data_IF_404381414768
#
_entry.id   IF_404381414768
#
_cell.length_a   1.000
_cell.length_b   1.000
_cell.length_c   1.000
_cell.angle_alpha   90.00
_cell.angle_beta   90.00
_cell.angle_gamma   90.00
#
_symmetry.space_group_name_H-M   'P 1'
#
loop_
_entity.id
_entity.type
_entity.pdbx_description
1 polymer ?
#
# COMPACT_ATOMS: atom_id res chain seq x y z
N UNK A 1 4.41 -16.93 -3.98
CA UNK A 1 5.62 -15.80 -4.16
C UNK A 1 6.43 -15.94 -2.73
N UNK A 2 7.67 -15.59 -2.15
CA UNK A 2 8.54 -16.05 -1.35
C UNK A 2 8.74 -14.32 -0.86
N UNK A 3 8.76 -13.74 0.29
CA UNK A 3 9.57 -12.84 0.46
C UNK A 3 10.90 -13.00 0.94
N UNK A 4 11.82 -12.16 0.57
CA UNK A 4 13.03 -11.88 0.96
C UNK A 4 13.30 -10.97 1.34
N UNK A 5 13.89 -11.03 2.95
CA UNK A 5 13.59 -9.79 3.72
C UNK A 5 15.49 -9.19 4.11
N UNK A 6 15.99 -8.15 3.39
CA UNK A 6 16.91 -7.57 3.36
C UNK A 6 18.23 -8.44 2.30
N UNK A 7 19.01 -7.32 1.68
CA UNK A 7 20.29 -8.11 1.06
C UNK A 7 21.07 -9.10 1.23
N UNK A 8 21.46 -9.15 2.88
CA UNK A 8 21.73 -10.08 3.47
C UNK A 8 21.52 -11.44 2.88
N UNK A 9 19.90 -11.75 2.92
CA UNK A 9 19.14 -13.20 2.69
C UNK A 9 19.07 -13.36 1.08
N UNK A 10 19.95 -12.56 0.37
CA UNK A 10 20.18 -13.17 -1.22
C UNK A 10 20.54 -14.62 -1.34
N UNK A 11 21.33 -15.00 -0.73
CA UNK A 11 21.28 -16.69 -0.85
C UNK A 11 20.38 -17.53 -1.31
N UNK A 12 19.21 -16.83 -0.37
CA UNK A 12 17.80 -17.42 -0.67
C UNK A 12 16.74 -16.94 -2.12
N UNK A 13 17.39 -16.31 -2.66
CA UNK A 13 16.92 -15.99 -4.13
C UNK A 13 17.23 -16.93 -5.41
N UNK A 14 16.66 -16.72 -6.43
CA UNK A 14 17.35 -17.42 -7.64
C UNK A 14 18.53 -16.78 -8.26
N UNK A 15 19.28 -17.66 -8.51
CA UNK A 15 20.45 -16.57 -9.17
C UNK A 15 19.97 -16.74 -10.38
N UNK A 16 19.82 -15.57 -11.17
CA UNK A 16 18.68 -15.11 -12.59
C UNK A 16 17.59 -15.14 -12.39
N UNK A 17 16.84 -13.90 -12.66
CA UNK A 17 15.74 -13.49 -12.81
C UNK A 17 15.24 -12.69 -13.39
N UNK A 18 14.31 -12.28 -13.89
CA UNK A 18 13.47 -10.88 -14.54
C UNK A 18 12.76 -9.98 -13.30
N UNK A 19 13.42 -8.81 -13.10
CA UNK A 19 13.36 -7.93 -11.90
C UNK A 19 12.26 -6.19 -12.64
N UNK A 20 11.76 -6.44 -11.49
CA UNK A 20 11.25 -4.88 -11.62
C UNK A 20 11.82 -3.82 -10.33
N UNK A 21 12.09 -2.71 -10.03
CA UNK A 21 12.30 -2.31 -8.74
C UNK A 21 11.19 -0.54 -8.61
N UNK A 22 10.93 -0.90 -7.42
CA UNK A 22 9.94 0.21 -7.03
C UNK A 22 9.52 0.26 -5.96
N UNK A 23 8.47 1.41 -5.53
CA UNK A 23 7.68 1.41 -4.36
C UNK A 23 6.73 0.80 -4.28
N UNK A 24 5.96 0.23 -5.74
CA UNK A 24 4.79 -0.53 -5.78
C UNK A 24 3.95 0.35 -4.55
N UNK A 25 3.53 1.00 -4.32
CA UNK A 25 2.10 1.96 -3.33
C UNK A 25 0.83 1.96 -4.04
N UNK A 26 0.43 0.62 -3.62
CA UNK A 26 -1.01 0.77 -4.13
C UNK A 26 -1.44 -0.20 -5.04
N UNK A 27 0.00 -1.24 -5.67
CA UNK A 27 -0.23 -2.01 -6.73
C UNK A 27 -1.27 -1.36 -7.65
N UNK A 28 -1.42 -0.16 -7.85
CA UNK A 28 -2.29 0.15 -9.03
C UNK A 28 -2.00 -0.62 -10.58
N UNK A 29 -3.32 -0.41 -11.15
CA UNK A 29 -3.26 -0.93 -12.58
C UNK A 29 -1.95 -0.71 -13.87
N UNK A 30 -1.27 0.25 -13.31
CA UNK A 30 -0.08 1.19 -13.89
C UNK A 30 1.08 -0.02 -13.59
N UNK A 31 0.98 -1.04 -12.14
CA UNK A 31 1.96 -1.86 -11.65
C UNK A 31 1.41 -3.27 -12.11
N UNK A 32 0.62 -3.40 -12.07
CA UNK A 32 -0.58 -4.96 -12.53
C UNK A 32 0.08 -4.71 -14.42
N UNK A 33 -0.01 -4.06 -14.83
CA UNK A 33 0.61 -4.04 -16.90
C UNK A 33 2.01 -4.37 -16.38
N UNK A 34 2.24 -3.69 -16.02
CA UNK A 34 3.86 -4.12 -15.75
C UNK A 34 4.45 -4.99 -15.30
N UNK A 35 3.75 -5.44 -13.84
CA UNK A 35 4.06 -7.19 -13.83
C UNK A 35 3.27 -7.96 -14.52
N UNK A 36 2.21 -7.58 -15.47
CA UNK A 36 2.18 -8.82 -16.29
C UNK A 36 3.16 -9.22 -17.67
N UNK A 37 3.61 -8.08 -18.00
CA UNK A 37 4.55 -7.87 -19.04
C UNK A 37 6.09 -8.21 -18.11
N UNK A 38 5.90 -8.31 -17.28
CA UNK A 38 7.70 -8.87 -16.51
C UNK A 38 7.34 -10.66 -16.71
N UNK A 39 6.01 -10.84 -16.03
CA UNK A 39 5.80 -12.58 -16.11
C UNK A 39 5.51 -12.78 -17.39
N UNK A 40 5.27 -12.14 -18.73
CA UNK A 40 5.69 -12.84 -19.98
C UNK A 40 7.31 -13.03 -20.24
N UNK A 41 8.27 -11.93 -19.89
CA UNK A 41 9.63 -11.98 -20.16
C UNK A 41 10.01 -13.23 -19.31
N UNK A 42 9.59 -13.71 -17.58
CA UNK A 42 10.31 -14.54 -17.31
C UNK A 42 9.75 -15.50 -17.49
N UNK A 43 8.22 -15.63 -17.72
CA UNK A 43 8.20 -17.60 -18.71
C UNK A 43 8.92 -17.32 -19.96
N UNK A 44 9.33 -16.97 -20.81
CA UNK A 44 9.60 -16.68 -22.55
C UNK A 44 11.23 -17.35 -21.67
N UNK A 45 11.73 -16.73 -21.00
CA UNK A 45 13.29 -16.68 -20.18
C UNK A 45 13.43 -18.01 -19.75
N UNK A 46 12.21 -18.77 -19.03
CA UNK A 46 12.12 -19.79 -17.97
C UNK A 46 12.85 -19.35 -16.47
N UNK A 47 12.58 -17.70 -16.24
CA UNK A 47 13.04 -16.96 -15.27
C UNK A 47 11.85 -16.75 -14.31
N UNK A 48 12.07 -16.66 -13.04
CA UNK A 48 11.03 -16.19 -11.85
C UNK A 48 11.14 -14.32 -11.92
N UNK A 49 9.95 -14.39 -11.72
CA UNK A 49 9.65 -12.67 -11.59
C UNK A 49 10.44 -12.33 -10.10
N UNK A 50 10.68 -11.30 -9.89
CA UNK A 50 11.15 -10.96 -8.70
C UNK A 50 11.07 -9.04 -8.92
N UNK A 51 10.00 -9.06 -8.03
CA UNK A 51 10.10 -7.54 -7.24
C UNK A 51 10.84 -6.65 -6.19
N UNK A 52 11.83 -6.23 -6.50
CA UNK A 52 12.14 -5.20 -5.27
C UNK A 52 12.09 -4.10 -4.83
N UNK A 53 11.47 -4.50 -4.00
CA UNK A 53 10.82 -2.79 -2.68
C UNK A 53 11.44 -2.01 -1.55
N UNK A 54 11.21 -1.31 -1.08
CA UNK A 54 12.09 -0.53 0.08
C UNK A 54 10.97 -0.56 1.10
N UNK A 55 11.34 -0.62 2.04
CA UNK A 55 10.89 -0.78 3.62
C UNK A 55 11.85 0.44 4.55
N UNK A 56 11.69 1.60 4.89
CA UNK A 56 10.55 2.48 4.47
C UNK A 56 10.65 3.06 3.36
N UNK A 57 9.66 3.74 2.46
CA UNK A 57 9.84 3.70 1.70
C UNK A 57 10.45 5.22 1.25
N UNK A 58 11.80 5.01 -0.01
CA UNK A 58 12.83 6.33 0.04
C UNK A 58 12.70 7.24 0.98
N UNK A 59 11.02 7.93 0.18
CA UNK A 59 10.85 9.86 0.43
C UNK A 59 11.00 9.47 2.33
N UNK A 60 9.77 7.94 2.69
CA UNK A 60 9.84 8.50 4.35
C UNK A 60 11.16 8.38 4.96
N UNK A 61 12.00 8.57 4.54
CA UNK A 61 13.35 8.43 4.99
C UNK A 61 13.94 9.70 5.04
N UNK A 62 13.37 10.81 3.78
CA UNK A 62 14.45 12.34 3.49
C UNK A 62 13.34 12.99 3.75
N UNK A 63 12.11 12.81 3.68
CA UNK A 63 11.07 13.59 3.85
C UNK A 63 10.05 13.82 5.46
N UNK A 64 10.26 12.70 5.94
CA UNK A 64 9.54 12.36 7.39
C UNK A 64 8.06 12.43 7.27
N UNK A 65 7.44 13.83 7.92
CA UNK A 65 6.02 13.75 8.23
C UNK A 65 5.54 14.54 6.73
N UNK A 66 6.58 14.88 5.75
CA UNK A 66 6.29 15.57 4.04
C UNK A 66 5.81 14.41 3.24
N UNK A 67 6.40 12.93 3.64
CA UNK A 67 5.97 11.79 2.66
C UNK A 67 4.73 12.03 2.64
N UNK A 68 4.41 11.52 1.14
CA UNK A 68 3.31 11.14 0.84
C UNK A 68 2.60 10.32 1.33
N UNK A 69 1.28 10.19 1.73
CA UNK A 69 0.18 9.24 2.27
C UNK A 69 0.38 7.90 1.35
N UNK A 70 0.63 6.96 2.43
CA UNK A 70 1.11 5.59 1.84
C UNK A 70 -0.34 5.12 1.59
N UNK A 71 -0.67 4.50 0.44
CA UNK A 71 -1.56 3.70 -0.04
C UNK A 71 -1.79 2.91 0.51
N UNK A 72 -0.52 1.42 1.01
CA UNK A 72 -0.37 -0.04 1.09
C UNK A 72 0.67 -0.42 2.13
N UNK A 73 0.53 -0.61 3.53
CA UNK A 73 1.44 -0.77 4.08
C UNK A 73 1.94 -2.50 3.62
N UNK A 74 3.13 -2.93 3.85
CA UNK A 74 4.13 -4.14 3.29
C UNK A 74 2.86 -5.33 3.09
N UNK A 75 2.05 -5.74 4.45
CA UNK A 75 1.40 -6.71 4.15
C UNK A 75 0.19 -7.12 2.71
N UNK A 76 -0.30 -5.55 2.53
CA UNK A 76 -1.49 -5.46 1.79
C UNK A 76 -0.27 -5.53 0.50
N UNK A 77 0.81 -4.91 0.38
CA UNK A 77 1.10 -4.75 -0.97
C UNK A 77 1.83 -6.03 -1.39
N UNK A 78 2.46 -6.89 -0.23
CA UNK A 78 2.46 -8.40 -0.58
C UNK A 78 1.35 -8.98 -1.38
N UNK A 79 0.28 -9.06 -0.31
CA UNK A 79 -1.26 -9.86 -1.01
C UNK A 79 -1.43 -9.29 -2.51
N UNK A 80 -1.20 -8.21 -2.76
CA UNK A 80 -1.97 -7.78 -4.33
C UNK A 80 -0.33 -7.91 -5.30
N UNK A 81 0.99 -8.03 -4.60
CA UNK A 81 2.22 -8.68 -5.51
C UNK A 81 1.74 -10.02 -5.80
N UNK A 82 1.48 -10.93 -4.59
CA UNK A 82 1.24 -12.38 -5.14
C UNK A 82 0.16 -12.61 -5.89
N UNK A 83 -1.07 -11.57 -5.84
CA UNK A 83 -2.20 -11.68 -7.15
C UNK A 83 -1.72 -11.46 -8.06
N UNK A 84 -0.61 -10.69 -8.28
CA UNK A 84 -0.03 -10.64 -9.76
C UNK A 84 1.01 -11.63 -10.51
N UNK A 85 0.80 -12.34 -9.96
CA UNK A 85 1.80 -13.67 -10.18
C UNK A 85 3.38 -13.09 -9.81
N UNK A 86 3.47 -12.86 -8.75
CA UNK A 86 5.07 -12.54 -8.27
C UNK A 86 5.61 -13.52 -8.01
N UNK A 87 7.09 -14.42 -8.17
CA UNK A 87 7.58 -15.19 -7.52
C UNK A 87 8.01 -15.08 -6.29
N UNK A 88 8.72 -13.82 -6.06
CA UNK A 88 10.17 -13.44 -4.74
C UNK A 88 9.77 -11.72 -4.95
N UNK A 89 9.59 -11.16 -3.71
CA UNK A 89 9.96 -9.55 -3.56
C UNK A 89 10.96 -9.86 -2.24
N UNK A 90 11.80 -9.26 -3.49
CA UNK A 90 12.99 -8.87 -1.94
C UNK A 90 12.71 -7.38 -1.33
N UNK A 91 12.47 -7.27 -0.21
CA UNK A 91 11.91 -6.14 0.77
C UNK A 91 13.89 -6.11 1.13
N UNK A 92 13.69 -4.87 0.38
CA UNK A 92 15.23 -3.72 1.10
C UNK A 92 15.27 -2.98 1.87
N UNK A 93 15.83 -3.44 2.81
CA UNK A 93 15.65 -2.35 4.19
C UNK A 93 16.20 -0.92 3.72
N UNK A 94 15.66 0.65 3.13
CA UNK A 94 16.35 1.15 2.89
C UNK A 94 16.52 2.67 3.97
N UNK A 95 17.62 2.73 4.29
CA UNK A 95 18.39 3.21 5.32
C UNK A 95 19.62 4.36 5.08
N UNK A 96 20.14 5.01 5.17
CA UNK A 96 21.61 6.08 5.17
C UNK A 96 22.23 5.07 5.14
N UNK A 97 22.65 3.77 4.93
CA UNK A 97 23.89 2.98 4.13
C UNK A 97 23.54 2.68 3.10
N UNK A 98 22.51 2.16 2.73
CA UNK A 98 21.75 1.65 1.12
C UNK A 98 22.04 2.37 0.58
N UNK A 99 21.29 3.88 1.06
CA UNK A 99 21.20 5.16 -0.04
C UNK A 99 22.50 5.61 -0.16
N UNK A 100 23.95 5.49 0.54
CA UNK A 100 24.99 5.84 0.08
C UNK A 100 25.71 4.91 -1.17
N UNK A 101 25.02 3.70 -1.26
CA UNK A 101 25.42 2.67 -2.53
C UNK A 101 25.78 3.97 -3.87
N UNK A 102 26.62 3.30 -4.53
CA UNK A 102 26.85 4.07 -5.54
C UNK A 102 26.38 3.53 -6.69
N UNK A 103 25.92 3.75 -7.70
CA UNK A 103 25.02 3.30 -8.83
C UNK A 103 26.17 2.05 -9.31
N UNK A 104 27.57 2.37 -9.31
CA UNK A 104 27.97 1.04 -9.84
C UNK A 104 27.34 -0.16 -8.96
N UNK A 105 27.93 0.28 -7.84
CA UNK A 105 28.10 -0.87 -6.76
C UNK A 105 26.58 -1.40 -6.81
N UNK A 106 25.47 -0.81 -7.05
CA UNK A 106 24.52 -1.34 -6.97
C UNK A 106 23.95 -1.54 -8.29
N UNK A 107 24.74 -1.70 -9.39
CA UNK A 107 24.19 -2.36 -10.22
C UNK A 107 25.19 -3.75 -10.53
N UNK A 108 26.54 -3.49 -10.24
CA UNK A 108 27.69 -4.58 -10.28
C UNK A 108 27.21 -6.02 -9.26
N UNK A 109 26.94 -5.22 -7.71
CA UNK A 109 27.27 -5.86 -6.72
C UNK A 109 25.81 -6.44 -6.58
N UNK A 110 24.38 -5.62 -6.96
CA UNK A 110 23.29 -6.14 -6.31
C UNK A 110 22.75 -6.86 -7.79
N UNK A 111 22.16 -6.15 -8.82
CA UNK A 111 21.74 -6.50 -9.92
C UNK A 111 22.13 -7.60 -10.75
N UNK A 112 23.87 -7.69 -10.59
CA UNK A 112 24.30 -8.72 -11.37
C UNK A 112 24.95 -9.55 -10.74
N UNK A 113 25.72 -9.92 -9.80
CA UNK A 113 26.30 -10.59 -8.58
C UNK A 113 25.42 -11.65 -8.13
N UNK A 114 24.75 -10.34 -7.46
CA UNK A 114 23.44 -11.33 -6.40
C UNK A 114 22.95 -11.80 -6.91
N UNK A 115 22.01 -10.93 -7.91
CA UNK A 115 20.57 -11.56 -7.96
C UNK A 115 20.65 -11.93 -10.03
N UNK A 116 21.95 -11.88 -10.08
CA UNK A 116 22.36 -12.61 -11.61
C UNK A 116 20.55 -11.69 -12.56
N UNK A 117 20.52 -10.62 -12.99
CA UNK A 117 19.19 -10.01 -13.50
C UNK A 117 19.66 -10.14 -14.86
N UNK A 118 18.73 -10.72 -15.94
CA UNK A 118 18.95 -10.87 -16.80
C UNK A 118 17.53 -10.37 -17.88
N UNK A 119 16.83 -9.59 -17.23
CA UNK A 119 15.71 -8.60 -17.88
C UNK A 119 15.38 -8.03 -16.65
N UNK A 120 15.51 -6.55 -17.02
CA UNK A 120 15.10 -5.16 -16.08
C UNK A 120 14.28 -4.17 -16.68
N UNK A 121 12.98 -3.95 -15.80
CA UNK A 121 11.59 -3.04 -16.19
C UNK A 121 11.88 -1.56 -15.15
N UNK A 122 11.81 -1.07 -15.23
CA UNK A 122 11.58 0.20 -14.45
C UNK A 122 11.30 1.19 -15.29
N UNK A 123 10.55 2.53 -14.82
CA UNK A 123 10.13 3.75 -14.98
C UNK A 123 11.03 4.31 -15.51
N UNK A 124 10.81 5.00 -16.90
CA UNK A 124 11.78 6.08 -17.22
C UNK A 124 12.51 7.47 -16.40
N UNK A 125 11.56 7.66 -15.60
CA UNK A 125 12.09 8.47 -14.18
C UNK A 125 12.89 7.82 -13.03
N UNK A 126 12.78 6.69 -13.29
CA UNK A 126 13.74 5.70 -12.56
C UNK A 126 15.05 6.47 -11.95
N UNK A 127 15.55 6.92 -10.60
CA UNK A 127 16.82 7.17 -9.99
C UNK A 127 17.09 6.00 -9.00
N UNK A 128 18.82 6.29 -8.85
CA UNK A 128 18.95 5.18 -7.68
C UNK A 128 20.86 6.09 -7.86
N UNK A 129 21.18 4.64 -6.49
CA UNK A 129 22.42 5.12 -6.07
C UNK A 129 22.62 6.80 -5.07
N UNK A 130 24.02 6.90 -4.63
CA UNK A 130 24.19 7.91 -4.18
C UNK A 130 23.93 8.87 -4.64
N UNK A 131 22.80 9.74 -4.00
CA UNK A 131 22.61 11.61 -5.04
C UNK A 131 21.65 10.72 -5.77
N UNK A 132 21.09 9.53 -6.11
CA UNK A 132 20.33 9.71 -7.54
C UNK A 132 21.07 9.91 -8.53
N UNK A 133 22.23 9.48 -8.91
CA UNK A 133 22.91 9.71 -10.20
C UNK A 133 23.27 8.62 -11.03
N UNK A 134 22.62 7.45 -10.67
CA UNK A 134 22.07 6.71 -11.53
C UNK A 134 20.58 6.81 -12.06
N UNK A 135 20.82 6.68 -13.80
CA UNK A 135 19.06 6.50 -14.62
C UNK A 135 18.86 5.61 -15.01
N UNK A 136 18.08 5.80 -16.32
CA UNK A 136 17.66 4.73 -17.27
C UNK A 136 18.46 4.38 -18.19
N UNK A 137 19.76 5.47 -18.48
CA UNK A 137 20.42 5.38 -19.65
C UNK A 137 21.79 4.78 -18.79
N UNK A 138 21.55 4.79 -17.54
CA UNK A 138 22.87 4.35 -17.27
C UNK A 138 22.54 2.58 -17.19
N UNK A 139 21.50 2.46 -16.80
CA UNK A 139 20.91 0.68 -16.49
C UNK A 139 21.21 0.63 -18.03
N UNK A 140 20.56 1.24 -19.11
CA UNK A 140 20.95 0.51 -20.68
C UNK A 140 22.26 0.43 -20.94
N UNK A 141 23.63 1.30 -20.59
CA UNK A 141 24.54 0.65 -20.73
C UNK A 141 24.97 0.19 -20.04
N UNK A 142 24.75 -0.17 -18.62
CA UNK A 142 25.34 -1.70 -17.84
C UNK A 142 25.12 -2.95 -18.35
N UNK A 143 23.55 -2.55 -18.85
CA UNK A 143 22.85 -4.02 -19.55
C UNK A 143 23.57 -4.36 -20.66
N UNK A 144 24.15 -3.41 -21.66
CA UNK A 144 25.21 -3.84 -22.61
C UNK A 144 26.22 -4.82 -22.09
N UNK A 145 26.95 -3.67 -21.21
CA UNK A 145 27.97 -4.09 -20.90
C UNK A 145 28.11 -5.85 -19.70
N UNK A 146 27.07 -5.76 -18.98
CA UNK A 146 26.95 -6.77 -18.39
C UNK A 146 25.86 -8.00 -18.71
N UNK A 147 25.53 -7.83 -20.00
CA UNK A 147 24.66 -8.94 -20.55
C UNK A 147 23.30 -9.19 -20.16
N UNK A 148 22.95 -8.30 -19.71
CA UNK A 148 21.19 -8.32 -19.27
C UNK A 148 20.02 -6.93 -20.39
N UNK A 149 19.40 -7.55 -20.17
CA UNK A 149 18.31 -6.31 -20.98
C UNK A 149 17.92 -5.31 -20.37
N UNK A 150 17.24 -4.13 -20.70
CA UNK A 150 16.61 -3.38 -19.99
C UNK A 150 15.41 -2.58 -20.97
N UNK A 151 14.43 -2.28 -20.23
CA UNK A 151 13.14 -1.61 -20.97
C UNK A 151 12.88 -0.70 -20.46
N UNK A 152 11.94 0.46 -20.52
CA UNK A 152 11.27 1.66 -20.00
C UNK A 152 9.90 0.54 -19.26
N UNK A 153 8.87 0.44 -18.53
CA UNK A 153 7.66 0.48 -17.71
C UNK A 153 7.14 1.22 -18.62
N UNK A 154 6.01 1.26 -19.68
CA UNK A 154 5.31 2.01 -20.68
C UNK A 154 4.26 2.13 -19.63
N UNK A 155 4.04 3.80 -20.02
CA UNK A 155 2.93 4.64 -19.07
C UNK A 155 1.57 4.30 -19.58
N UNK A 156 0.88 3.56 -18.39
CA UNK A 156 -0.49 2.59 -18.34
C UNK A 156 -1.06 4.24 -18.23
N UNK A 157 -2.18 4.02 -18.75
CA UNK A 157 -3.23 5.42 -19.43
C UNK A 157 -4.71 4.68 -19.36
N UNK A 158 -5.49 4.82 -18.05
CA UNK A 158 -7.16 5.03 -18.40
C UNK A 158 -8.12 5.91 -18.75
N UNK A 159 -8.91 5.56 -19.25
CA UNK A 159 -9.91 6.76 -19.61
C UNK A 159 -9.34 8.44 -19.91
N UNK A 160 -7.81 7.69 -20.55
CA UNK A 160 -7.18 9.40 -21.06
C UNK A 160 -5.92 9.60 -19.74
N UNK A 161 -6.22 8.89 -18.55
CA UNK A 161 -5.65 9.41 -16.92
C UNK A 161 -4.03 9.06 -17.24
N UNK A 162 -2.86 8.89 -17.00
CA UNK A 162 -1.91 8.43 -16.30
C UNK A 162 -2.36 7.79 -14.97
N UNK A 163 -2.49 6.48 -15.16
CA UNK A 163 -2.25 5.41 -13.86
C UNK A 163 -1.32 5.94 -12.75
N UNK A 164 -1.07 6.33 -12.04
CA UNK A 164 -0.14 6.83 -10.88
C UNK A 164 -0.66 6.19 -9.63
N UNK A 165 0.24 6.16 -8.26
CA UNK A 165 -0.14 6.52 -7.33
C UNK A 165 -0.64 8.30 -6.93
N UNK A 166 0.37 8.81 -7.58
CA UNK A 166 -0.09 10.19 -7.13
C UNK A 166 -1.42 10.24 -7.35
N UNK A 167 -1.98 9.88 -8.52
CA UNK A 167 -3.52 9.87 -9.19
C UNK A 167 -4.14 9.09 -8.22
N UNK A 168 -3.93 8.32 -7.61
CA UNK A 168 -4.69 7.42 -6.67
C UNK A 168 -4.70 8.57 -5.26
N UNK A 169 -4.01 9.00 -4.94
CA UNK A 169 -3.50 9.39 -3.83
C UNK A 169 -4.77 10.79 -3.84
N UNK A 170 -4.38 11.91 -4.85
CA UNK A 170 -5.45 12.81 -5.45
C UNK A 170 -7.02 12.58 -4.92
N UNK A 171 -7.50 11.16 -5.81
CA UNK A 171 -8.74 10.74 -5.69
C UNK A 171 -9.24 10.45 -4.06
N UNK A 172 -8.52 10.04 -3.53
CA UNK A 172 -8.86 9.87 -2.28
C UNK A 172 -9.05 10.37 -1.21
N UNK A 173 -8.51 11.85 -1.51
CA UNK A 173 -8.16 13.23 -0.90
C UNK A 173 -9.73 13.84 -1.04
N UNK A 174 -9.83 13.76 -2.43
CA UNK A 174 -10.85 14.55 -3.13
C UNK A 174 -12.20 13.58 -2.81
N UNK A 175 -12.36 12.79 -2.12
CA UNK A 175 -13.31 11.53 -1.72
C UNK A 175 -14.25 10.68 -2.79
N UNK A 176 -13.47 10.65 -3.66
CA UNK A 176 -13.71 10.02 -5.01
C UNK A 176 -13.04 8.56 -5.06
N UNK A 177 -14.03 7.52 -4.45
CA UNK A 177 -13.87 6.35 -4.35
C UNK A 177 -13.59 5.45 -5.02
N UNK A 178 -14.35 5.48 -6.34
CA UNK A 178 -14.33 4.71 -7.34
C UNK A 178 -13.61 4.65 -8.64
N UNK A 179 -13.48 6.30 -8.03
CA UNK A 179 -12.37 6.49 -9.48
C UNK A 179 -11.19 5.95 -8.41
N UNK A 180 -10.77 5.89 -6.90
CA UNK A 180 -9.51 5.29 -6.78
C UNK A 180 -9.55 4.28 -6.94
N UNK A 181 -10.67 3.18 -7.09
CA UNK A 181 -11.01 2.06 -7.05
C UNK A 181 -10.77 1.43 -8.46
N UNK A 182 -10.74 2.31 -9.71
CA UNK A 182 -10.79 2.10 -10.81
C UNK A 182 -9.29 2.43 -11.39
N UNK A 183 -8.33 3.01 -10.50
CA UNK A 183 -6.68 3.44 -10.70
C UNK A 183 -6.30 2.30 -10.14
N UNK A 184 -6.62 1.65 -9.10
CA UNK A 184 -6.33 0.64 -8.02
C UNK A 184 -6.20 -0.90 -8.89
N UNK A 185 -7.65 -0.90 -9.29
CA UNK A 185 -8.01 -2.23 -10.05
C UNK A 185 -8.60 -3.07 -8.55
N UNK A 186 -8.63 -2.47 -7.71
CA UNK A 186 -9.27 -2.77 -6.59
C UNK A 186 -9.91 -1.66 -5.49
N UNK A 187 -10.52 -2.04 -4.38
CA UNK A 187 -10.94 -0.94 -3.90
C UNK A 187 -10.28 -0.77 -2.61
N UNK A 188 -10.09 0.52 -2.33
CA UNK A 188 -8.99 1.24 -1.09
C UNK A 188 -9.70 0.30 -0.20
N UNK A 189 -8.76 -0.20 1.01
CA UNK A 189 -8.53 -1.42 2.06
C UNK A 189 -7.62 -0.84 2.28
N UNK A 190 -7.81 -0.91 4.43
CA UNK A 190 -7.19 -0.69 5.26
C UNK A 190 -7.20 -2.04 6.40
N UNK A 191 -5.89 -2.86 6.49
CA UNK A 191 -5.81 -3.68 6.54
C UNK A 191 -5.07 -3.70 8.15
N UNK A 192 -5.55 -4.54 9.43
CA UNK A 192 -5.30 -4.14 10.64
C UNK A 192 -5.02 -5.56 11.21
N UNK A 193 -4.56 -5.51 12.62
CA UNK A 193 -4.85 -6.12 13.97
C UNK A 193 -5.96 -4.99 14.36
N UNK A 194 -7.10 -6.23 15.35
CA UNK A 194 -7.68 -5.18 16.80
C UNK A 194 -6.75 -4.72 17.42
N UNK A 195 -7.22 -3.38 18.48
CA UNK A 195 -6.03 -3.48 20.18
C UNK A 195 -7.69 -3.05 20.79
N UNK A 196 -7.10 -3.14 21.74
CA UNK A 196 -7.65 -2.46 22.92
C UNK A 196 -7.70 -0.38 22.56
N UNK A 197 -8.89 0.06 22.69
CA UNK A 197 -9.20 1.56 22.47
C UNK A 197 -9.81 1.71 24.13
N UNK A 198 -9.89 3.07 24.25
CA UNK A 198 -10.51 3.70 25.05
C UNK A 198 -12.19 3.18 25.73
N UNK A 199 -12.17 1.80 24.95
CA UNK A 199 -13.95 1.43 24.72
C UNK A 199 -15.10 3.03 24.92
N UNK A 200 -15.23 3.62 24.94
CA UNK A 200 -16.04 4.96 24.84
C UNK A 200 -17.10 4.52 23.85
N UNK A 201 -16.70 3.77 23.13
CA UNK A 201 -18.32 3.57 21.87
C UNK A 201 -18.86 2.77 22.68
N UNK A 202 -18.35 1.74 23.79
CA UNK A 202 -19.33 0.44 24.39
C UNK A 202 -20.26 1.56 25.17
N UNK A 203 -19.56 2.34 25.92
CA UNK A 203 -20.62 2.62 26.89
C UNK A 203 -21.67 3.91 25.97
N UNK A 204 -21.65 4.36 24.88
CA UNK A 204 -22.72 5.00 24.51
C UNK A 204 -23.44 4.03 23.46
N UNK A 205 -23.65 2.69 23.69
CA UNK A 205 -24.21 1.59 22.51
C UNK A 205 -23.47 1.63 21.17
N UNK A 206 -22.49 2.20 20.63
CA UNK A 206 -21.63 1.56 19.45
C UNK A 206 -20.25 1.44 19.75
N UNK A 207 -19.99 -0.04 20.02
CA UNK A 207 -18.70 -1.05 20.38
C UNK A 207 -17.97 -0.32 19.03
N UNK A 208 -16.82 -0.08 18.82
CA UNK A 208 -15.75 0.05 17.87
C UNK A 208 -14.51 -0.68 18.26
N UNK A 209 -14.26 -1.01 16.73
CA UNK A 209 -12.92 -2.05 16.83
C UNK A 209 -11.55 -1.09 16.38
N UNK A 210 -11.04 -0.93 17.07
CA UNK A 210 -9.76 0.02 16.69
C UNK A 210 -8.49 -0.44 16.06
N UNK A 211 -8.14 0.20 15.13
CA UNK A 211 -7.07 -0.10 14.40
C UNK A 211 -5.85 0.92 14.25
N UNK A 212 -4.86 0.92 14.89
CA UNK A 212 -3.68 1.27 14.44
C UNK A 212 -3.20 1.74 12.96
N UNK A 213 -3.22 2.14 12.26
CA UNK A 213 -3.11 2.90 10.98
C UNK A 213 -1.35 2.73 10.77
N UNK A 214 -0.87 2.97 11.75
CA UNK A 214 0.79 2.47 11.52
C UNK A 214 1.15 3.41 10.81
N UNK A 215 0.65 4.75 9.86
CA UNK A 215 0.84 5.41 9.07
C UNK A 215 0.98 6.89 9.45
N UNK A 216 2.14 7.75 9.33
CA UNK A 216 2.70 9.05 9.10
C UNK A 216 1.19 9.91 8.68
N UNK A 217 0.78 9.64 7.56
CA UNK A 217 -0.52 10.69 7.30
C UNK A 217 -1.48 9.50 6.26
N UNK A 218 -2.63 9.38 6.78
CA UNK A 218 -3.68 8.83 5.79
C UNK A 218 -4.37 9.31 4.29
N UNK A 219 -4.35 8.49 3.41
CA UNK A 219 -4.54 9.45 2.25
C UNK A 219 -6.08 9.80 2.19
N UNK A 220 -6.64 9.36 3.55
CA UNK A 220 -8.25 8.95 3.70
C UNK A 220 -8.59 9.41 4.95
N UNK A 221 -9.83 10.74 5.54
CA UNK A 221 -10.10 11.05 6.75
C UNK A 221 -11.66 11.09 7.11
N UNK A 222 -11.92 11.21 7.95
CA UNK A 222 -13.56 10.91 7.63
C UNK A 222 -14.55 10.01 8.36
N UNK A 223 -15.54 9.79 8.17
CA UNK A 223 -17.05 9.12 8.02
C UNK A 223 -16.94 7.96 7.03
N UNK A 224 -17.26 6.68 7.22
CA UNK A 224 -17.30 5.89 5.80
C UNK A 224 -18.26 4.91 6.23
N UNK A 225 -18.93 4.12 5.78
CA UNK A 225 -19.79 3.10 4.49
C UNK A 225 -18.66 2.15 4.31
N UNK A 226 -18.80 0.73 5.57
CA UNK A 226 -17.53 0.28 5.01
C UNK A 226 -18.31 -1.17 5.39
N UNK A 227 -17.52 -1.98 4.11
CA UNK A 227 -17.12 -3.40 4.48
C UNK A 227 -16.15 -4.06 5.14
N UNK A 228 -16.38 -5.34 5.60
CA UNK A 228 -15.53 -5.78 6.92
C UNK A 228 -14.82 -7.01 6.64
N UNK A 229 -13.62 -7.68 6.34
CA UNK A 229 -13.40 -8.96 5.42
C UNK A 229 -12.52 -9.69 6.72
N UNK A 230 -11.95 -10.92 6.74
CA UNK A 230 -11.86 -11.55 7.41
C UNK A 230 -12.02 -11.81 8.91
N UNK A 231 -13.28 -11.97 8.79
CA UNK A 231 -14.44 -12.27 10.23
C UNK A 231 -14.73 -13.77 9.66
N UNK A 232 -15.08 -13.80 8.43
CA UNK A 232 -15.80 -15.26 8.19
C UNK A 232 -15.83 -14.88 6.47
N UNK A 233 -16.69 -15.84 6.34
CA UNK A 233 -16.99 -16.06 4.75
C UNK A 233 -17.01 -14.80 4.08
N UNK A 234 -18.21 -14.55 4.09
CA UNK A 234 -18.60 -13.02 3.77
C UNK A 234 -18.24 -11.49 4.79
N UNK A 235 -18.05 -10.69 4.07
CA UNK A 235 -17.73 -9.46 4.66
C UNK A 235 -19.15 -9.10 5.82
N UNK A 236 -18.73 -8.42 6.82
CA UNK A 236 -19.46 -7.26 7.17
C UNK A 236 -20.07 -6.33 7.16
N UNK A 237 -20.85 -5.20 7.38
CA UNK A 237 -21.03 -3.95 7.18
C UNK A 237 -20.74 -3.22 8.33
N UNK A 238 -20.42 -1.56 8.02
CA UNK A 238 -20.04 -1.44 9.44
C UNK A 238 -20.08 0.20 8.64
N UNK A 239 -19.78 1.14 9.97
CA UNK A 239 -19.53 2.93 9.38
C UNK A 239 -17.89 2.26 10.34
N UNK A 240 -17.00 3.15 9.91
CA UNK A 240 -15.75 3.43 10.14
C UNK A 240 -15.30 4.95 10.20
N UNK A 241 -14.16 5.40 11.41
CA UNK A 241 -13.99 6.63 11.44
C UNK A 241 -12.52 6.58 11.06
N UNK A 242 -12.01 7.39 10.04
CA UNK A 242 -10.83 7.43 10.36
C UNK A 242 -10.41 8.98 10.60
N UNK A 243 -9.50 9.00 11.81
CA UNK A 243 -8.91 10.30 12.17
C UNK A 243 -8.37 10.48 12.89
N UNK A 244 -7.59 11.15 13.36
CA UNK A 244 -5.81 11.35 13.96
C UNK A 244 -7.14 11.51 16.30
N UNK A 245 -5.88 11.10 16.40
CA UNK A 245 -6.06 11.33 17.92
C UNK A 245 -4.49 11.43 18.62
N UNK A 246 -4.69 12.85 19.68
CA UNK A 246 -3.53 13.11 19.84
C UNK A 246 -3.31 11.99 21.28
N UNK A 247 -2.02 11.85 20.95
CA UNK A 247 -1.02 11.30 21.99
C UNK A 247 -0.16 12.09 22.98
N UNK A 248 -0.04 11.43 24.00
CA UNK A 248 1.16 12.51 24.75
C UNK A 248 2.65 12.25 23.98
N UNK A 249 2.56 10.98 22.96
CA UNK A 249 3.50 11.48 22.10
C UNK A 249 3.53 12.15 20.76
N UNK A 250 2.62 12.83 20.63
CA UNK A 250 1.93 13.57 19.29
C UNK A 250 0.69 13.08 18.92
N UNK A 251 0.50 12.94 17.55
CA UNK A 251 -0.83 13.04 16.84
C UNK A 251 -0.71 11.18 16.25
N UNK A 252 -1.61 10.35 16.52
CA UNK A 252 -1.42 8.85 15.75
C UNK A 252 -3.01 8.95 15.07
N UNK A 253 -2.88 8.20 13.99
CA UNK A 253 -3.92 8.12 12.66
C UNK A 253 -4.44 7.15 13.27
N UNK A 254 -5.93 6.74 13.32
CA UNK A 254 -6.70 5.62 13.90
C UNK A 254 -7.64 5.55 13.20
N UNK A 255 -8.13 3.91 12.77
CA UNK A 255 -9.32 3.77 12.12
C UNK A 255 -10.33 3.34 13.10
N UNK A 256 -11.37 3.39 13.45
CA UNK A 256 -12.59 2.94 14.16
C UNK A 256 -13.27 2.54 13.53
N UNK A 257 -13.61 1.20 13.67
CA UNK A 257 -15.21 0.18 13.34
C UNK A 257 -15.87 -0.30 14.13
N UNK A 258 -17.37 0.39 13.74
CA UNK A 258 -18.46 -0.11 14.32
C UNK A 258 -19.27 -1.09 13.55
N UNK A 259 -19.01 -2.32 13.55
CA UNK A 259 -19.92 -3.42 12.53
C UNK A 259 -21.67 -2.97 12.88
N UNK A 260 -22.64 -3.13 12.24
CA UNK A 260 -23.85 -3.14 11.93
C UNK A 260 -24.36 -4.56 12.35
N UNK A 261 -25.07 -4.66 13.08
CA UNK A 261 -26.09 -6.00 13.64
C UNK A 261 -25.10 -7.10 14.29
N UNK A 262 -24.10 -6.58 14.49
CA UNK A 262 -23.21 -7.81 15.07
C UNK A 262 -22.25 -7.98 16.01
N UNK A 263 -22.59 -8.14 17.28
CA UNK A 263 -21.34 -8.16 18.04
C UNK A 263 -20.68 -9.29 18.44
N UNK A 264 -19.17 -9.20 18.36
CA UNK A 264 -18.07 -9.46 18.37
C UNK A 264 -17.11 -9.62 19.12
N UNK A 265 -16.54 -10.62 19.59
CA UNK A 265 -15.07 -10.45 20.31
C UNK A 265 -13.92 -9.74 18.80
N UNK A 266 -13.26 -9.26 18.85
CA UNK A 266 -12.22 -8.73 17.46
C UNK A 266 -11.10 -8.48 18.14
N UNK A 267 -10.96 -8.55 19.15
CA UNK A 267 -9.33 -8.29 19.90
C UNK A 267 -8.50 -9.30 19.34
N UNK A 268 -7.05 -8.98 18.95
CA UNK A 268 -5.89 -9.55 18.28
C UNK A 268 -6.45 -10.02 16.76
N UNK A 269 -7.83 -10.04 16.64
CA UNK A 269 -8.49 -10.25 15.13
C UNK A 269 -7.96 -9.43 14.03
N UNK A 270 -6.92 -10.03 12.53
CA UNK A 270 -6.88 -9.16 11.72
C UNK A 270 -7.75 -8.90 10.68
N UNK A 271 -8.56 -7.72 10.68
CA UNK A 271 -9.49 -7.73 9.05
C UNK A 271 -8.69 -6.79 8.34
N UNK A 272 -9.77 -6.57 7.36
CA UNK A 272 -9.89 -5.99 5.98
C UNK A 272 -10.97 -5.05 6.56
N UNK A 273 -10.35 -3.81 6.55
CA UNK A 273 -11.66 -3.01 6.15
C UNK A 273 -11.39 -2.05 4.87
N UNK A 274 -12.84 -2.31 3.85
CA UNK A 274 -13.14 -1.75 2.67
C UNK A 274 -14.04 -0.55 2.54
N UNK A 275 -13.39 0.52 2.28
CA UNK A 275 -14.51 1.81 1.87
C UNK A 275 -14.66 2.06 0.97
N UNK A 276 -16.39 1.75 1.33
CA UNK A 276 -17.24 1.72 0.13
C UNK A 276 -18.18 3.41 -0.22
N UNK A 277 -18.57 4.02 0.76
CA UNK A 277 -18.81 5.53 0.66
C UNK A 277 -18.58 6.46 1.70
N UNK A 278 -18.19 7.59 1.13
CA UNK A 278 -17.79 8.66 2.21
C UNK A 278 -19.45 9.23 2.99
N UNK A 279 -19.38 9.15 4.13
CA UNK A 279 -20.69 9.54 5.15
C UNK A 279 -20.65 11.04 5.51
N UNK A 280 -19.73 11.42 6.16
CA UNK A 280 -18.95 13.24 6.41
C UNK A 280 -17.61 12.84 6.55
N UNK A 281 -17.32 14.57 6.82
CA UNK A 281 -16.09 14.56 7.30
C UNK A 281 -15.87 14.63 9.32
N UNK A 282 -15.12 14.51 9.75
CA UNK A 282 -14.77 14.38 10.84
C UNK A 282 -15.25 15.72 11.48
N UNK A 283 -15.66 15.90 12.58
CA UNK A 283 -16.50 16.41 13.34
C UNK A 283 -16.53 16.36 14.88
N UNK A 284 -16.40 17.82 15.74
CA UNK A 284 -16.53 18.02 17.10
C UNK A 284 -17.70 18.00 17.54
N UNK A 285 -17.99 17.56 18.68
CA UNK A 285 -19.57 17.53 19.47
C UNK A 285 -18.99 17.97 20.74
N UNK A 286 -20.48 19.12 20.85
CA UNK A 286 -20.61 20.15 22.60
C UNK A 286 -20.65 18.97 23.57
N UNK A 287 -21.55 17.76 23.28
CA UNK A 287 -22.06 17.07 24.62
C UNK A 287 -21.96 15.50 23.72
N UNK A 288 -21.69 14.24 24.61
CA UNK A 288 -22.11 12.86 24.51
C UNK A 288 -23.50 12.72 23.91
N UNK A 289 -24.47 13.04 24.27
CA UNK A 289 -26.13 12.75 23.21
C UNK A 289 -25.71 13.45 21.50
N UNK A 290 -25.56 14.88 21.29
CA UNK A 290 -24.38 14.85 20.27
C UNK A 290 -24.22 13.80 19.03
N UNK A 291 -22.80 13.77 19.94
CA UNK A 291 -22.26 12.52 19.28
C UNK A 291 -22.65 11.16 19.11
N UNK A 292 -24.08 10.55 20.12
CA UNK A 292 -24.46 9.42 20.09
C UNK A 292 -25.80 9.78 18.84
N UNK A 293 -26.32 11.02 19.01
CA UNK A 293 -27.54 11.41 17.95
C UNK A 293 -27.00 11.54 16.27
N UNK A 294 -25.37 11.39 16.81
CA UNK A 294 -24.75 11.49 15.13
C UNK A 294 -24.24 10.32 14.46
N UNK A 295 -23.75 9.48 15.65
CA UNK A 295 -22.96 8.09 14.99
C UNK A 295 -24.60 6.98 14.94
N UNK A 296 -25.71 7.42 15.30
CA UNK A 296 -26.94 7.19 14.77
C UNK A 296 -27.69 7.59 13.35
N UNK A 297 -27.17 8.62 12.93
CA UNK A 297 -27.58 9.55 11.59
C UNK A 297 -26.14 8.38 10.51
N UNK A 298 -25.04 8.50 11.22
CA UNK A 298 -24.32 7.68 10.25
C UNK A 298 -24.66 6.15 9.97
N UNK A 299 -25.07 5.82 10.81
CA UNK A 299 -25.12 3.72 10.42
C UNK A 299 -26.69 3.97 9.91
N UNK A 300 -27.68 4.86 9.87
CA UNK A 300 -28.65 5.07 8.83
C UNK A 300 -28.17 5.21 7.94
N UNK A 301 -27.42 5.96 7.14
CA UNK A 301 -26.61 6.26 6.02
C UNK A 301 -26.14 5.38 5.75
N UNK A 302 -25.67 4.87 6.43
CA UNK A 302 -24.72 3.46 5.88
C UNK A 302 -25.58 2.44 5.85
N UNK A 303 -26.68 2.27 6.69
CA UNK A 303 -27.64 0.30 6.12
C UNK A 303 -28.51 1.22 4.99
N UNK A 304 -28.66 2.83 4.53
CA UNK A 304 -29.34 2.52 3.37
C UNK A 304 -28.54 2.52 2.29
N UNK A 305 -27.19 2.81 2.33
CA UNK A 305 -26.12 2.87 1.29
C UNK A 305 -26.39 1.18 1.10
N UNK A 306 -26.16 0.05 1.98
CA UNK A 306 -25.94 -1.43 1.60
C UNK A 306 -27.35 -1.66 1.53
N UNK A 307 -28.58 -1.36 1.47
CA UNK A 307 -29.80 -1.50 1.47
C UNK A 307 -30.23 -2.60 2.62
N UNK A 308 -29.83 -2.61 3.82
CA UNK A 308 -30.39 -3.07 4.78
C UNK A 308 -31.32 -2.34 5.87
#
# INVERSE_FOLDING_TARGET
MKLIRGIHNLSKAPHGCVLTIGNFDGVHRGHQALLQGLRKEGEARGLPVVVMIFEPQPLELFAGEKSPARLTRLREKLRYLAECGVDYVLCVRFDRRFAALTAQNFVGELLVKRLGVQFLAVGDDFRFGAGRQGDFLLLQKAGLEYGFDVTSAMTFCEGGVRVSSTAVRQALADDELDTAENLLGHPFTISGRVVHGDALGRTIGFPTANIPLRRQVSPVKGVYAVEVAGLGEKPYFGVANIGTRPTVAGVRQQLEVHLLDVVMDLYGRHIDVILRKKIRNEQRFGSLDELKAQIARDELTAREFFGL
#
